data_IF_462691003582
#
_entry.id   IF_462691003582
#
_cell.length_a   1.000
_cell.length_b   1.000
_cell.length_c   1.000
_cell.angle_alpha   90.00
_cell.angle_beta   90.00
_cell.angle_gamma   90.00
#
_symmetry.space_group_name_H-M   'P 1'
#
loop_
_entity.id
_entity.type
_entity.pdbx_description
1 polymer ?
#
# COMPACT_ATOMS: atom_id res chain seq x y z
N UNK A 1 1.97 -11.36 8.62
CA UNK A 1 2.53 -10.79 7.01
C UNK A 1 3.04 -8.96 7.77
N UNK A 2 4.49 -9.36 7.43
CA UNK A 2 5.06 -7.84 7.43
C UNK A 2 4.24 -6.51 6.43
N UNK A 3 2.96 -6.73 5.68
CA UNK A 3 2.21 -5.97 5.01
C UNK A 3 1.26 -4.99 6.26
N UNK A 4 0.72 -6.40 6.54
CA UNK A 4 -0.19 -5.88 8.02
C UNK A 4 0.63 -5.44 9.18
N UNK A 5 1.98 -5.94 9.52
CA UNK A 5 2.29 -5.00 10.64
C UNK A 5 2.57 -3.59 10.34
N UNK A 6 3.35 -3.09 8.93
CA UNK A 6 3.14 -1.64 8.20
C UNK A 6 1.73 -1.38 8.41
N UNK A 7 0.82 -1.69 8.01
CA UNK A 7 -0.64 -1.06 8.41
C UNK A 7 -1.18 -0.96 9.89
N UNK A 8 -0.95 -1.58 10.72
CA UNK A 8 -0.84 -1.83 12.22
C UNK A 8 0.16 -0.60 12.67
N UNK A 9 1.44 -0.37 12.34
CA UNK A 9 2.05 0.27 12.44
C UNK A 9 1.56 1.68 12.29
N UNK A 10 1.15 2.27 11.29
CA UNK A 10 0.50 3.60 10.48
C UNK A 10 -0.17 3.76 11.77
N UNK A 11 -1.62 3.02 11.85
CA UNK A 11 -2.72 3.30 12.67
C UNK A 11 -1.85 3.47 13.86
N UNK A 12 -1.35 2.96 14.23
CA UNK A 12 -0.85 3.62 15.70
C UNK A 12 -0.50 4.82 15.84
N UNK A 13 0.36 5.15 14.87
CA UNK A 13 0.89 6.62 14.64
C UNK A 13 -0.22 7.98 14.16
N UNK A 14 -1.03 7.52 13.54
CA UNK A 14 -2.34 8.40 12.78
C UNK A 14 -1.56 8.43 11.56
N UNK A 15 -0.58 8.00 11.16
CA UNK A 15 -0.21 8.06 9.50
C UNK A 15 -1.18 7.78 8.73
N UNK A 16 -1.32 8.64 7.64
CA UNK A 16 -2.40 7.77 6.61
C UNK A 16 -1.92 6.56 5.80
N UNK A 17 -2.89 5.33 5.78
CA UNK A 17 -2.60 4.42 4.91
C UNK A 17 -1.88 4.47 3.25
N UNK A 18 -2.63 5.32 2.95
CA UNK A 18 -1.93 5.34 1.35
C UNK A 18 -1.91 4.11 0.69
N UNK A 19 -3.22 3.83 0.64
CA UNK A 19 -3.24 2.33 0.12
C UNK A 19 -3.72 2.70 -1.51
N UNK A 20 -3.21 2.44 -2.25
CA UNK A 20 -4.48 2.04 -3.77
C UNK A 20 -4.94 1.53 -4.05
N UNK A 21 -5.27 0.73 -3.29
CA UNK A 21 -7.06 -0.45 -3.26
C UNK A 21 -7.72 0.56 -2.99
N UNK A 22 -7.88 1.36 -2.47
CA UNK A 22 -9.05 1.99 -1.58
C UNK A 22 -9.20 2.75 -2.32
N UNK A 23 -8.61 3.78 -3.15
CA UNK A 23 -9.08 4.36 -4.51
C UNK A 23 -9.82 3.84 -5.52
N UNK A 24 -8.87 2.45 -5.70
CA UNK A 24 -9.45 1.98 -7.11
C UNK A 24 -10.89 1.01 -6.53
N UNK A 25 -11.78 1.10 -4.74
CA UNK A 25 -13.06 0.63 -4.59
C UNK A 25 -13.78 1.46 -5.34
N UNK A 26 -13.32 2.68 -4.09
CA UNK A 26 -13.80 4.45 -4.38
C UNK A 26 -14.38 4.86 -5.82
N UNK A 27 -13.46 4.54 -6.83
CA UNK A 27 -13.80 4.63 -8.45
C UNK A 27 -13.72 3.76 -9.19
N UNK A 28 -14.59 2.39 -8.95
CA UNK A 28 -14.71 1.61 -9.42
C UNK A 28 -13.47 0.85 -10.69
N UNK A 29 -12.47 1.48 -10.02
CA UNK A 29 -11.54 1.15 -10.93
C UNK A 29 -10.87 -0.37 -10.72
N UNK A 30 -10.39 -1.61 -11.84
CA UNK A 30 -9.63 -2.79 -11.19
C UNK A 30 -8.16 -3.10 -11.60
N UNK A 31 -7.51 -3.11 -10.61
CA UNK A 31 -6.08 -3.50 -11.37
C UNK A 31 -5.03 -2.69 -11.70
N UNK A 32 -5.19 -1.74 -11.70
CA UNK A 32 -4.21 -0.81 -12.00
C UNK A 32 -2.91 -0.56 -11.06
N UNK A 33 -1.82 -0.86 -11.27
CA UNK A 33 -0.71 -0.64 -10.48
C UNK A 33 -0.32 0.54 -9.86
N UNK A 34 -0.34 1.54 -11.23
CA UNK A 34 -0.16 2.90 -10.85
C UNK A 34 -1.26 3.71 -10.99
N UNK A 35 -1.54 4.83 -9.95
CA UNK A 35 -2.75 5.72 -10.20
C UNK A 35 -2.24 6.72 -10.49
N UNK A 36 -2.88 7.89 -11.35
CA UNK A 36 -2.53 9.39 -11.90
C UNK A 36 -2.83 9.66 -10.74
N UNK A 37 -1.41 10.80 -10.33
CA UNK A 37 -1.35 12.20 -8.87
C UNK A 37 -2.97 12.59 -8.79
N UNK A 38 -3.48 12.63 -9.82
CA UNK A 38 -4.85 13.28 -9.77
C UNK A 38 -6.32 12.96 -8.60
N UNK A 39 -6.09 11.79 -9.10
CA UNK A 39 -7.20 10.36 -8.44
C UNK A 39 -6.78 10.33 -6.65
N UNK A 40 -5.34 11.07 -6.34
CA UNK A 40 -4.86 10.53 -5.09
C UNK A 40 -5.29 11.51 -4.21
N UNK A 41 -5.95 12.77 -4.61
CA UNK A 41 -6.62 13.92 -3.98
C UNK A 41 -7.93 13.82 -3.90
N UNK A 42 -8.82 12.34 -4.65
CA UNK A 42 -10.33 12.48 -4.57
C UNK A 42 -11.28 12.73 -3.28
N UNK A 43 -12.11 13.00 -3.16
CA UNK A 43 -12.74 13.60 -1.90
C UNK A 43 -13.86 12.22 -1.29
N UNK A 44 -13.06 10.80 -1.27
CA UNK A 44 -14.31 9.98 -0.68
C UNK A 44 -13.46 9.90 0.70
N UNK A 45 -14.79 9.16 1.56
CA UNK A 45 -14.10 8.67 3.01
C UNK A 45 -13.81 7.39 2.64
N UNK A 46 -13.09 6.68 1.54
CA UNK A 46 -12.13 6.10 1.38
C UNK A 46 -10.86 5.92 0.95
N UNK A 47 -10.91 7.17 0.54
CA UNK A 47 -9.22 7.93 0.09
C UNK A 47 -8.02 7.51 1.37
N UNK A 48 -7.22 6.91 2.04
CA UNK A 48 -6.69 6.40 2.09
C UNK A 48 -5.46 7.53 2.37
N UNK A 49 -5.24 8.36 1.05
CA UNK A 49 -3.89 9.22 1.18
C UNK A 49 -4.79 10.75 1.39
N UNK A 50 -6.03 11.28 1.31
CA UNK A 50 -7.16 11.86 2.49
C UNK A 50 -7.01 11.67 3.62
N UNK A 51 -7.22 10.58 4.15
CA UNK A 51 -8.31 10.63 5.38
C UNK A 51 -7.38 9.97 6.33
N UNK A 52 -7.28 10.12 7.17
CA UNK A 52 -6.15 8.94 8.40
C UNK A 52 -7.05 7.41 8.59
N UNK A 53 -6.67 6.44 9.28
CA UNK A 53 -7.23 5.75 9.59
C UNK A 53 -7.80 4.31 8.78
N UNK A 54 -8.36 3.64 9.28
CA UNK A 54 -9.52 2.44 8.22
C UNK A 54 -10.43 3.55 7.54
N UNK A 55 -10.76 2.75 5.89
CA UNK A 55 -11.94 3.27 5.25
C UNK A 55 -12.91 2.65 6.08
N UNK A 56 -13.98 3.51 5.89
CA UNK A 56 -15.58 3.15 6.20
C UNK A 56 -16.28 1.86 6.63
N UNK A 57 -15.53 1.03 5.77
CA UNK A 57 -15.92 -0.40 5.34
C UNK A 57 -14.87 -1.29 4.81
N UNK A 58 -15.41 -2.55 4.57
CA UNK A 58 -14.16 -3.41 3.58
C UNK A 58 -14.45 -3.07 2.27
N UNK A 59 -13.37 -3.34 1.74
CA UNK A 59 -13.12 -2.71 0.01
C UNK A 59 -12.86 -4.51 -0.81
N UNK A 60 -13.40 -5.54 -0.06
CA UNK A 60 -13.59 -6.78 -0.87
C UNK A 60 -13.44 -7.88 0.05
N UNK A 61 -12.75 -8.96 -0.41
CA UNK A 61 -13.67 -10.22 0.28
C UNK A 61 -12.20 -10.94 0.39
N UNK A 62 -11.70 -10.64 1.54
CA UNK A 62 -10.33 -11.77 1.84
C UNK A 62 -10.14 -12.81 1.62
N UNK A 63 -9.47 -13.69 1.36
CA UNK A 63 -9.24 -15.04 1.34
C UNK A 63 -8.63 -15.49 3.11
N UNK A 64 -8.53 -16.93 3.51
CA UNK A 64 -8.33 -17.27 4.49
C UNK A 64 -6.66 -16.94 5.24
N UNK A 65 -6.02 -16.87 3.93
CA UNK A 65 -4.42 -16.79 4.34
C UNK A 65 -4.33 -14.84 4.48
N UNK A 66 -5.13 -14.39 4.52
CA UNK A 66 -5.22 -12.67 4.39
C UNK A 66 -5.38 -12.24 5.51
N UNK A 67 -6.65 -12.87 6.12
CA UNK A 67 -7.13 -12.61 7.18
C UNK A 67 -6.46 -13.55 8.23
N UNK A 68 -5.87 -14.23 8.32
CA UNK A 68 -4.98 -15.22 9.40
C UNK A 68 -3.60 -13.79 9.46
N UNK A 69 -3.01 -13.35 8.38
CA UNK A 69 -1.90 -12.28 8.54
C UNK A 69 -2.29 -11.04 8.93
N UNK A 70 -3.78 -10.96 9.22
CA UNK A 70 -4.41 -9.29 10.34
C UNK A 70 -4.27 -9.64 11.21
N UNK A 71 -4.80 -10.96 11.64
CA UNK A 71 -4.82 -11.26 13.05
C UNK A 71 -3.25 -12.06 13.79
N UNK A 72 -2.33 -11.89 13.49
CA UNK A 72 -0.94 -12.90 13.08
C UNK A 72 -0.21 -11.63 12.26
N UNK A 73 0.21 -10.55 12.39
CA UNK A 73 1.13 -9.51 11.97
C UNK A 73 2.57 -10.08 12.26
N UNK A 74 3.52 -10.04 11.58
CA UNK A 74 4.81 -9.88 11.43
C UNK A 74 5.26 -9.44 12.78
N UNK A 75 6.16 -9.32 13.50
CA UNK A 75 6.90 -8.11 14.15
C UNK A 75 7.79 -7.53 13.68
N UNK A 76 7.74 -5.77 13.84
CA UNK A 76 8.94 -5.53 12.94
C UNK A 76 8.18 -3.65 12.96
N UNK A 77 8.90 -2.78 13.11
CA UNK A 77 8.60 -1.11 12.85
C UNK A 77 8.92 -0.34 11.74
N UNK A 78 8.39 -1.52 10.62
CA UNK A 78 8.04 -0.99 9.32
C UNK A 78 6.77 0.06 8.97
N UNK A 79 6.90 1.21 8.14
CA UNK A 79 6.45 1.93 8.01
C UNK A 79 6.00 2.19 6.55
N UNK A 80 7.57 1.79 5.70
CA UNK A 80 6.63 2.02 4.37
C UNK A 80 7.39 0.52 3.79
N UNK A 81 6.91 -0.01 2.71
CA UNK A 81 7.20 -1.07 1.66
C UNK A 81 6.94 -0.72 0.25
N UNK A 82 7.64 -1.61 -0.64
CA UNK A 82 7.63 -1.44 -1.79
C UNK A 82 7.89 -2.49 -2.70
N UNK A 83 7.32 -3.26 -3.68
CA UNK A 83 7.68 -4.06 -4.42
C UNK A 83 8.52 -3.50 -5.32
N UNK A 84 9.79 -3.35 -5.46
CA UNK A 84 10.86 -3.10 -6.36
C UNK A 84 10.63 -3.74 -7.84
N UNK A 85 10.53 -4.64 -7.96
CA UNK A 85 10.35 -5.54 -8.92
C UNK A 85 9.57 -7.12 -8.55
N UNK A 86 8.71 -7.73 -9.63
CA UNK A 86 8.03 -9.16 -9.10
C UNK A 86 9.05 -9.82 -8.39
N UNK A 87 7.91 -10.15 -6.80
CA UNK A 87 8.58 -11.20 -6.38
C UNK A 87 9.87 -10.15 -5.01
N UNK A 88 9.94 -9.12 -5.55
CA UNK A 88 10.93 -8.52 -4.56
C UNK A 88 10.63 -7.48 -3.53
N UNK A 89 9.49 -7.22 -2.58
CA UNK A 89 9.04 -6.52 -1.76
C UNK A 89 9.85 -6.41 0.02
N UNK A 90 10.41 -5.07 -0.13
CA UNK A 90 11.34 -4.52 0.93
C UNK A 90 10.51 -3.50 1.89
N UNK A 91 10.85 -3.89 3.03
CA UNK A 91 9.65 -2.78 4.24
C UNK A 91 11.36 -2.12 4.68
N UNK A 92 11.05 -0.96 5.07
CA UNK A 92 11.71 -0.01 6.03
C UNK A 92 10.73 1.07 6.84
N UNK A 93 11.37 1.45 7.96
CA UNK A 93 11.05 2.25 8.63
C UNK A 93 11.67 3.76 7.94
N UNK A 94 12.66 4.27 7.45
CA UNK A 94 13.12 4.92 6.67
C UNK A 94 12.41 5.43 5.49
N UNK A 95 11.97 6.47 5.60
CA UNK A 95 11.53 7.13 4.36
C UNK A 95 12.33 7.40 3.66
N UNK A 96 13.51 7.90 3.96
CA UNK A 96 14.32 8.44 2.58
C UNK A 96 15.15 7.19 2.08
N UNK A 97 15.22 5.87 2.80
CA UNK A 97 15.42 4.36 2.34
C UNK A 97 14.32 3.89 1.26
N UNK A 98 13.15 4.62 1.68
CA UNK A 98 12.14 4.06 0.81
C UNK A 98 12.26 4.79 -0.85
N UNK A 99 12.56 6.50 -0.26
CA UNK A 99 12.49 7.07 -1.61
C UNK A 99 13.57 6.45 -2.35
N UNK A 100 14.59 5.75 -2.22
CA UNK A 100 15.36 5.37 -3.20
C UNK A 100 14.63 4.20 -3.74
N UNK A 101 14.30 3.19 -3.01
CA UNK A 101 13.48 1.90 -3.24
C UNK A 101 12.31 2.36 -4.65
N UNK A 102 11.62 3.68 -4.45
CA UNK A 102 10.64 4.17 -5.10
C UNK A 102 10.88 4.41 -6.54
N UNK A 103 12.68 5.10 -6.78
CA UNK A 103 13.58 5.37 -8.05
C UNK A 103 13.93 3.98 -8.26
N UNK A 104 13.96 2.90 -7.65
CA UNK A 104 14.09 1.48 -8.29
C UNK A 104 13.06 0.93 -9.06
N UNK A 105 12.14 1.45 -8.11
CA UNK A 105 10.81 0.56 -8.68
C UNK A 105 10.39 1.16 -10.02
N UNK A 106 10.37 2.49 -10.03
CA UNK A 106 9.88 3.43 -11.67
C UNK A 106 11.19 2.81 -12.71
N UNK A 107 12.39 2.77 -12.41
CA UNK A 107 13.15 1.69 -13.24
C UNK A 107 13.19 1.09 -13.55
N UNK A 108 12.40 0.08 -13.16
CA UNK A 108 12.40 -1.06 -13.10
C UNK A 108 10.97 -1.33 -13.76
N UNK A 109 9.87 -0.44 -13.67
CA UNK A 109 8.61 0.02 -14.26
C UNK A 109 9.24 -0.01 -15.66
N UNK A 110 9.63 1.10 -15.95
CA UNK A 110 9.88 1.71 -17.28
C UNK A 110 10.57 0.08 -18.16
N UNK A 111 11.66 0.08 -17.44
CA UNK A 111 12.20 -1.10 -18.41
C UNK A 111 11.34 -2.44 -18.67
N UNK A 112 9.86 -2.09 -18.15
CA UNK A 112 9.19 -3.40 -18.43
C UNK A 112 9.31 -4.47 -17.63
N UNK A 113 9.81 -4.84 -16.24
CA UNK A 113 9.37 -6.08 -15.50
C UNK A 113 8.16 -6.30 -14.98
N UNK A 114 7.05 -5.25 -14.95
CA UNK A 114 6.02 -5.72 -14.54
C UNK A 114 5.14 -5.64 -15.72
N UNK A 115 5.33 -5.69 -16.72
CA UNK A 115 4.49 -5.77 -18.44
C UNK A 115 4.43 -7.65 -18.33
N UNK A 116 3.71 -7.92 -18.34
CA UNK A 116 3.58 -9.64 -18.90
C UNK A 116 3.15 -9.70 -20.26
#
# INVERSE_FOLDING_TARGET
SKIARVIYNRLKIGMPLQINATIDYAMNLRGKIRLPYKLLEIKSPYNTYRYRGLPPGPIGNPGQAALEAAVNPANGQWLYYVTVKPSDTRFTKSYDEFLVWVSEFKKNEKAGLFND
#
